data_IF_112735593244
#
_entry.id   IF_112735593244
#
_cell.length_a   1.000
_cell.length_b   1.000
_cell.length_c   1.000
_cell.angle_alpha   90.00
_cell.angle_beta   90.00
_cell.angle_gamma   90.00
#
_symmetry.space_group_name_H-M   'P 1'
#
loop_
_entity.id
_entity.type
_entity.pdbx_description
1 polymer ?
#
# COMPACT_ATOMS: atom_id res chain seq x y z
N UNK A 1 6.24 0.08 -23.33
CA UNK A 1 6.34 -0.12 -21.61
C UNK A 1 7.82 -1.24 -21.63
N UNK A 2 8.74 -0.75 -20.79
CA UNK A 2 9.54 -1.85 -20.58
C UNK A 2 9.29 -3.18 -19.41
N UNK A 3 10.59 -3.86 -18.96
CA UNK A 3 9.99 -4.67 -18.21
C UNK A 3 9.93 -3.91 -16.69
N UNK A 4 10.46 -3.33 -16.67
CA UNK A 4 10.92 -2.66 -15.04
C UNK A 4 9.45 -1.60 -14.93
N UNK A 5 9.15 -1.12 -15.68
CA UNK A 5 7.76 -0.56 -15.55
C UNK A 5 6.36 -1.26 -15.86
N UNK A 6 6.49 -2.59 -16.35
CA UNK A 6 5.41 -3.58 -16.65
C UNK A 6 5.50 -4.26 -14.90
N UNK A 7 6.33 -4.76 -14.28
CA UNK A 7 6.42 -5.03 -13.03
C UNK A 7 5.84 -3.45 -12.16
N UNK A 8 6.68 -2.45 -12.23
CA UNK A 8 6.10 -1.65 -11.46
C UNK A 8 4.41 -1.29 -11.52
N UNK A 9 3.82 -1.49 -12.59
CA UNK A 9 2.19 -1.43 -12.67
C UNK A 9 1.61 -2.52 -12.65
N UNK A 10 2.56 -3.97 -11.54
CA UNK A 10 1.76 -4.77 -11.48
C UNK A 10 1.76 -5.65 -12.37
N UNK A 11 2.00 -5.37 -13.80
CA UNK A 11 1.07 -6.18 -15.05
C UNK A 11 2.61 -7.86 -15.23
N UNK A 12 3.31 -7.67 -14.67
CA UNK A 12 4.31 -8.66 -14.80
C UNK A 12 4.98 -8.80 -13.38
N UNK A 13 5.18 -10.48 -12.78
CA UNK A 13 5.83 -10.42 -11.51
C UNK A 13 7.30 -11.33 -11.85
N UNK A 14 8.20 -11.41 -12.82
CA UNK A 14 9.41 -11.38 -12.57
C UNK A 14 10.39 -11.13 -12.12
N UNK A 15 10.07 -10.33 -11.18
CA UNK A 15 11.13 -10.12 -9.90
C UNK A 15 10.63 -10.19 -8.58
N UNK A 16 9.58 -11.50 -8.69
CA UNK A 16 9.34 -11.87 -7.49
C UNK A 16 9.30 -13.21 -7.16
N UNK A 17 9.59 -13.66 -6.18
CA UNK A 17 9.34 -14.50 -5.48
C UNK A 17 8.76 -14.49 -4.21
N UNK A 18 8.00 -16.61 -4.08
CA UNK A 18 7.53 -16.51 -2.71
C UNK A 18 8.84 -16.30 -1.49
N UNK A 19 7.56 -15.96 -0.56
CA UNK A 19 8.38 -15.49 0.46
C UNK A 19 7.22 -16.52 1.72
N UNK A 20 6.97 -17.24 2.16
CA UNK A 20 6.17 -18.37 3.35
C UNK A 20 4.78 -17.84 2.58
N UNK A 21 4.41 -18.00 1.65
CA UNK A 21 2.76 -17.98 1.05
C UNK A 21 2.36 -16.25 0.59
N UNK A 22 3.63 -15.35 0.76
CA UNK A 22 3.33 -13.85 0.21
C UNK A 22 4.66 -13.40 -0.94
N UNK A 23 4.21 -13.36 -2.11
CA UNK A 23 5.35 -13.00 -3.47
C UNK A 23 5.84 -11.46 -2.67
N UNK A 24 6.90 -11.40 -2.52
CA UNK A 24 8.25 -10.19 -2.61
C UNK A 24 8.70 -10.18 -3.49
N UNK A 25 9.52 -8.80 -3.83
CA UNK A 25 10.76 -8.31 -4.75
C UNK A 25 11.60 -9.54 -4.21
N UNK A 26 12.61 -10.21 -5.34
CA UNK A 26 13.31 -10.73 -4.68
C UNK A 26 14.91 -10.40 -4.01
N UNK A 27 14.90 -9.54 -4.18
CA UNK A 27 15.71 -8.61 -3.68
C UNK A 27 15.65 -7.71 -2.07
N UNK A 28 14.36 -8.04 -1.44
CA UNK A 28 14.02 -7.89 -0.38
C UNK A 28 14.24 -8.83 0.67
N UNK A 29 14.32 -10.04 0.20
CA UNK A 29 14.62 -11.14 1.39
C UNK A 29 15.50 -11.45 2.61
N UNK A 30 16.36 -11.03 1.99
CA UNK A 30 17.80 -10.39 3.11
C UNK A 30 17.25 -9.63 4.38
N UNK A 31 17.05 -8.33 4.30
CA UNK A 31 16.55 -7.30 4.67
C UNK A 31 15.21 -7.77 5.95
N UNK A 32 14.37 -8.19 5.26
CA UNK A 32 13.21 -8.93 5.63
C UNK A 32 13.38 -9.83 6.35
N UNK A 33 13.93 -10.79 6.49
CA UNK A 33 14.37 -12.13 7.43
C UNK A 33 15.26 -11.62 8.36
N UNK A 34 15.59 -10.34 8.21
CA UNK A 34 16.98 -9.41 9.04
C UNK A 34 15.60 -9.03 10.54
N UNK A 35 14.77 -8.39 9.47
CA UNK A 35 13.76 -7.85 10.14
C UNK A 35 13.09 -8.03 11.22
N UNK A 36 12.03 -9.79 10.71
CA UNK A 36 11.91 -10.22 11.21
C UNK A 36 12.39 -10.72 12.47
N UNK A 37 13.85 -11.51 12.06
CA UNK A 37 14.66 -12.14 13.37
C UNK A 37 14.89 -11.02 14.60
N UNK A 38 14.73 -9.41 14.25
CA UNK A 38 14.77 -8.70 14.97
C UNK A 38 13.33 -8.71 16.55
N UNK A 39 12.27 -8.42 15.32
CA UNK A 39 11.03 -8.68 15.62
C UNK A 39 10.87 -9.67 16.54
N UNK A 40 11.02 -10.96 16.66
CA UNK A 40 10.90 -11.93 17.29
C UNK A 40 11.89 -12.09 18.34
N UNK A 41 13.13 -11.53 18.78
CA UNK A 41 14.47 -11.13 19.48
C UNK A 41 13.79 -10.16 20.44
N UNK A 42 12.81 -9.06 20.01
CA UNK A 42 12.05 -8.43 20.95
C UNK A 42 10.57 -8.93 21.08
N UNK A 43 10.48 -9.90 21.23
CA UNK A 43 9.03 -10.76 21.20
C UNK A 43 7.76 -10.61 20.73
N UNK A 44 8.07 -10.08 19.40
CA UNK A 44 6.75 -9.86 18.48
C UNK A 44 6.86 -11.17 17.50
N UNK A 45 5.76 -11.23 17.04
CA UNK A 45 5.33 -12.64 15.91
C UNK A 45 5.10 -11.73 14.57
N UNK A 46 5.88 -11.26 13.96
CA UNK A 46 5.96 -10.63 13.07
C UNK A 46 5.22 -11.64 11.99
N UNK A 47 4.18 -10.85 11.46
CA UNK A 47 3.34 -11.61 10.42
C UNK A 47 3.28 -10.47 9.18
N UNK A 48 2.62 -10.90 7.78
CA UNK A 48 2.39 -10.10 7.24
C UNK A 48 1.32 -10.64 6.33
N UNK A 49 0.14 -9.09 6.85
CA UNK A 49 -1.03 -9.42 6.27
C UNK A 49 -1.23 -9.12 4.81
N UNK A 50 -0.12 -8.35 4.29
CA UNK A 50 -0.66 -8.22 3.07
C UNK A 50 0.67 -7.67 2.09
N UNK A 51 1.25 -8.28 1.24
CA UNK A 51 2.49 -7.78 0.45
C UNK A 51 1.79 -7.45 -1.16
N UNK A 52 2.65 -8.31 -1.90
CA UNK A 52 2.67 -7.85 -3.55
C UNK A 52 1.35 -7.70 -4.09
N UNK A 53 0.38 -6.92 -4.55
CA UNK A 53 -0.49 -7.17 -5.41
C UNK A 53 -0.60 -7.01 -6.79
N UNK A 54 -1.20 -7.54 -7.73
CA UNK A 54 -1.24 -7.93 -9.23
C UNK A 54 -1.71 -6.45 -9.54
N UNK A 55 -1.83 -5.98 -10.93
CA UNK A 55 -3.04 -5.57 -11.66
C UNK A 55 -4.40 -5.61 -11.18
N UNK A 56 -4.78 -7.00 -12.21
CA UNK A 56 -5.79 -7.30 -11.74
C UNK A 56 -6.03 -7.85 -10.63
N UNK A 57 -6.05 -8.13 -9.61
CA UNK A 57 -6.20 -7.85 -7.99
C UNK A 57 -6.44 -6.68 -7.56
N UNK A 58 -5.67 -5.58 -7.69
CA UNK A 58 -5.88 -4.10 -7.29
C UNK A 58 -7.38 -3.41 -8.44
N UNK A 59 -7.54 -3.84 -9.69
CA UNK A 59 -8.62 -3.68 -10.39
C UNK A 59 -10.03 -4.03 -9.91
N UNK A 60 -10.31 -5.20 -9.54
CA UNK A 60 -11.23 -5.96 -8.74
C UNK A 60 -11.07 -5.24 -7.33
N UNK A 61 -10.20 -4.78 -6.37
CA UNK A 61 -10.86 -3.92 -5.25
C UNK A 61 -11.36 -2.65 -5.31
N UNK A 62 -10.72 -2.20 -6.52
CA UNK A 62 -11.12 -0.64 -6.62
C UNK A 62 -12.18 -0.58 -7.76
N UNK A 63 -12.65 -1.85 -8.15
CA UNK A 63 -13.71 -1.53 -9.12
C UNK A 63 -15.37 -2.08 -7.79
N UNK A 64 -14.77 -2.66 -7.16
CA UNK A 64 -15.88 -3.42 -5.84
C UNK A 64 -15.90 -1.76 -5.00
N UNK A 65 -14.91 -1.29 -4.81
CA UNK A 65 -15.73 -0.01 -3.97
C UNK A 65 -16.24 1.03 -4.81
N UNK A 66 -15.81 1.52 -6.29
CA UNK A 66 -16.20 2.25 -7.37
C UNK A 66 -18.01 1.85 -7.39
N UNK A 67 -18.31 0.67 -7.32
CA UNK A 67 -19.83 0.43 -7.71
C UNK A 67 -20.01 -0.12 -6.27
N UNK A 68 -20.00 0.37 -5.20
CA UNK A 68 -20.60 0.24 -3.92
C UNK A 68 -20.72 -1.27 -3.21
N UNK A 69 -19.96 -2.11 -4.05
CA UNK A 69 -19.71 -3.75 -3.20
C UNK A 69 -19.15 -3.80 -2.19
N UNK A 70 -18.09 -2.54 -2.15
CA UNK A 70 -17.37 -2.55 -1.07
C UNK A 70 -17.58 -0.96 -0.24
N UNK A 71 -17.58 -0.66 1.10
CA UNK A 71 -17.26 0.63 1.69
C UNK A 71 -16.31 1.33 1.55
N UNK A 72 -16.67 2.41 0.99
CA UNK A 72 -15.27 3.99 1.09
C UNK A 72 -15.08 4.41 2.17
N UNK A 73 -14.03 4.78 2.83
CA UNK A 73 -14.14 5.04 4.14
C UNK A 73 -13.38 6.28 4.18
N UNK A 74 -13.87 7.24 4.85
CA UNK A 74 -13.25 8.58 5.42
C UNK A 74 -12.22 8.49 6.16
N UNK A 75 -11.43 9.74 6.32
CA UNK A 75 -10.19 10.16 7.62
C UNK A 75 -10.57 9.31 8.69
N UNK A 76 -12.17 9.35 9.35
CA UNK A 76 -12.54 8.85 10.52
C UNK A 76 -12.83 7.57 10.49
N UNK A 77 -12.35 6.57 9.38
CA UNK A 77 -12.40 5.09 9.44
C UNK A 77 -14.30 4.88 9.17
N UNK A 78 -15.11 5.78 8.79
CA UNK A 78 -16.54 6.31 8.51
C UNK A 78 -16.98 5.61 7.19
N UNK A 79 -17.73 4.71 7.11
CA UNK A 79 -18.36 4.67 5.51
C UNK A 79 -18.81 5.86 4.82
N UNK A 80 -18.75 6.41 3.72
CA UNK A 80 -19.14 7.52 2.93
C UNK A 80 -20.22 7.25 2.26
N UNK A 81 -21.02 7.69 2.34
CA UNK A 81 -22.08 7.63 1.62
C UNK A 81 -22.42 8.49 0.52
N UNK A 82 -21.95 7.76 -1.11
CA UNK A 82 -21.17 8.58 -2.38
C UNK A 82 -22.71 9.03 -3.49
N UNK A 83 -24.16 9.11 -2.61
CA UNK A 83 -25.17 9.38 -3.18
C UNK A 83 -25.04 10.85 -3.75
N UNK A 84 -24.71 10.62 -4.97
CA UNK A 84 -25.20 12.33 -5.74
C UNK A 84 -23.48 12.75 -5.52
N UNK A 85 -22.56 11.86 -5.25
CA UNK A 85 -20.84 12.21 -5.93
C UNK A 85 -20.80 12.40 -7.22
N UNK A 86 -19.71 13.15 -7.44
CA UNK A 86 -19.43 13.02 -9.43
C UNK A 86 -17.88 11.88 -9.11
N UNK A 87 -18.06 11.77 -10.44
CA UNK A 87 -17.40 10.71 -10.59
C UNK A 87 -15.93 10.60 -9.82
N UNK A 88 -15.24 12.19 -9.79
CA UNK A 88 -14.16 12.80 -9.29
C UNK A 88 -14.17 12.50 -7.90
N UNK A 89 -14.93 12.59 -7.04
CA UNK A 89 -15.17 12.77 -6.15
C UNK A 89 -15.60 11.42 -5.54
N UNK A 90 -16.32 10.54 -5.75
CA UNK A 90 -15.62 9.22 -5.94
C UNK A 90 -13.77 8.38 -5.93
N UNK A 91 -13.84 8.78 -6.98
CA UNK A 91 -12.19 8.52 -7.03
C UNK A 91 -11.86 8.87 -6.02
N UNK A 92 -11.45 10.24 -5.55
CA UNK A 92 -10.99 10.62 -4.68
C UNK A 92 -10.81 10.02 -3.27
N UNK A 93 -11.91 10.02 -3.00
CA UNK A 93 -12.44 9.40 -1.60
C UNK A 93 -12.39 7.73 -1.82
N UNK A 94 -12.16 7.03 -2.85
CA UNK A 94 -11.67 5.61 -3.29
C UNK A 94 -9.93 5.79 -2.81
N UNK A 95 -9.50 6.68 -3.31
CA UNK A 95 -7.51 7.16 -3.51
C UNK A 95 -7.08 7.24 -2.04
N UNK A 96 -8.22 7.88 -1.10
CA UNK A 96 -7.78 8.02 0.33
C UNK A 96 -7.36 6.45 1.30
N UNK A 97 -7.57 5.48 0.53
CA UNK A 97 -7.06 4.52 1.39
C UNK A 97 -7.10 3.24 -0.05
N UNK A 98 -6.91 3.43 -1.02
CA UNK A 98 -6.68 2.53 -2.19
C UNK A 98 -6.38 3.19 -3.18
N UNK A 99 -4.96 2.59 -3.28
CA UNK A 99 -4.57 3.59 -4.79
C UNK A 99 -5.02 2.86 -6.58
N UNK A 100 -4.97 3.54 -7.44
CA UNK A 100 -5.14 3.18 -8.53
C UNK A 100 -4.98 1.97 -8.93
N UNK A 101 -5.45 0.80 -9.69
CA UNK A 101 -4.75 0.11 -10.37
C UNK A 101 -3.54 0.66 -11.55
N UNK A 102 -2.33 0.15 -11.11
CA UNK A 102 -0.74 0.78 -11.37
C UNK A 102 -0.12 1.52 -10.89
N UNK A 103 -0.99 2.40 -9.96
CA UNK A 103 -0.25 2.78 -8.86
C UNK A 103 0.14 2.35 -7.88
N UNK A 104 -0.47 1.44 -7.22
CA UNK A 104 -0.39 0.77 -5.97
C UNK A 104 1.08 0.25 -5.86
N UNK A 105 1.54 0.98 -4.39
CA UNK A 105 2.82 0.47 -4.18
C UNK A 105 3.12 -0.88 -3.93
N UNK A 106 1.75 -2.29 -3.69
CA UNK A 106 1.84 -3.34 -3.33
C UNK A 106 1.98 -3.98 -4.91
N UNK A 107 2.88 -3.13 -5.92
CA UNK A 107 2.64 -3.96 -7.32
C UNK A 107 4.58 -4.18 -7.04
N UNK A 108 4.99 -3.46 -6.64
CA UNK A 108 6.39 -3.54 -6.50
C UNK A 108 7.02 -4.80 -6.04
N UNK A 109 5.98 -5.17 -5.00
CA UNK A 109 6.70 -6.03 -4.16
C UNK A 109 7.41 -5.72 -2.93
N UNK A 110 7.38 -4.40 -2.99
CA UNK A 110 8.54 -3.88 -1.76
C UNK A 110 7.93 -3.60 -0.73
N UNK A 111 6.67 -3.63 -0.52
CA UNK A 111 5.51 -3.00 0.30
C UNK A 111 4.75 -4.04 1.22
N UNK A 112 4.50 -3.78 2.15
CA UNK A 112 3.84 -4.58 3.01
C UNK A 112 3.31 -4.15 4.20
N UNK A 113 1.65 -4.76 4.27
CA UNK A 113 1.15 -4.63 5.26
C UNK A 113 1.30 -5.62 6.84
N UNK A 114 1.56 -5.13 7.55
CA UNK A 114 2.41 -6.05 8.87
C UNK A 114 2.12 -5.73 10.04
N UNK A 115 1.74 -7.01 11.22
CA UNK A 115 1.49 -6.56 11.86
C UNK A 115 2.09 -7.28 13.26
N UNK A 116 1.63 -7.52 14.53
CA UNK A 116 2.81 -9.13 15.27
C UNK A 116 1.08 -9.77 15.63
N UNK A 117 1.19 -11.15 14.93
CA UNK A 117 0.09 -12.16 15.68
C UNK A 117 -0.24 -12.49 17.11
N UNK A 118 0.92 -11.94 18.28
CA UNK A 118 0.89 -12.43 19.39
C UNK A 118 0.35 -10.94 19.98
N UNK A 119 -0.03 -10.03 19.17
CA UNK A 119 -0.68 -8.59 20.01
C UNK A 119 -2.21 -9.00 19.90
N UNK A 120 -2.66 -9.77 19.02
CA UNK A 120 -3.44 -9.73 18.70
C UNK A 120 -4.94 -10.79 19.70
N UNK A 121 -5.90 -9.76 20.41
CA UNK A 121 -6.26 -11.24 21.45
C UNK A 121 -7.36 -12.02 21.09
N UNK A 122 -7.31 -13.25 21.54
CA UNK A 122 -8.06 -14.83 21.25
C UNK A 122 -9.65 -13.98 20.63
N UNK A 123 -9.62 -14.08 19.18
CA UNK A 123 -10.94 -14.23 18.80
C UNK A 123 -11.24 -12.68 18.22
N UNK A 124 -10.24 -12.00 18.08
CA UNK A 124 -10.38 -10.83 17.56
C UNK A 124 -10.05 -10.54 16.10
N UNK A 125 -10.21 -10.34 14.69
CA UNK A 125 -9.87 -10.03 13.87
C UNK A 125 -8.87 -9.50 13.55
N UNK A 126 -7.73 -8.97 12.85
CA UNK A 126 -7.09 -7.84 12.39
C UNK A 126 -7.80 -7.06 11.38
N UNK A 127 -8.23 -5.43 11.75
CA UNK A 127 -8.58 -4.62 10.85
C UNK A 127 -7.78 -3.93 9.76
N UNK A 128 -6.42 -3.91 10.23
CA UNK A 128 -5.83 -2.66 9.23
C UNK A 128 -6.34 -1.32 9.63
N UNK A 129 -6.38 -1.05 10.70
CA UNK A 129 -6.94 0.57 10.89
C UNK A 129 -6.03 0.87 12.07
N UNK A 130 -5.94 2.48 11.98
CA UNK A 130 -5.10 3.52 12.45
C UNK A 130 -5.30 3.11 14.25
N UNK A 131 -6.37 2.92 14.75
CA UNK A 131 -6.65 2.69 15.99
C UNK A 131 -5.65 1.39 16.90
N UNK A 132 -6.05 0.36 15.71
CA UNK A 132 -4.90 -1.22 16.20
C UNK A 132 -3.89 -0.84 17.14
N UNK A 133 -2.78 0.44 16.27
CA UNK A 133 -1.70 0.73 16.47
C UNK A 133 -1.29 2.22 17.07
N UNK A 134 -2.29 2.68 17.46
CA UNK A 134 -2.32 3.97 18.24
C UNK A 134 -1.99 3.20 20.12
N UNK A 135 -1.87 4.69 20.49
CA UNK A 135 -1.56 4.05 22.05
C UNK A 135 -2.50 3.22 22.23
N UNK A 136 -3.82 2.94 22.38
CA UNK A 136 -5.27 1.80 23.41
C UNK A 136 -4.93 0.89 22.59
N UNK A 137 -4.31 0.76 21.31
CA UNK A 137 -4.63 -0.67 20.47
C UNK A 137 -3.65 -1.77 20.46
N UNK A 138 -3.74 -2.67 20.14
CA UNK A 138 -3.18 -4.04 20.17
C UNK A 138 -1.52 -3.80 19.44
N UNK A 139 -1.53 -3.21 18.36
CA UNK A 139 -0.47 -3.04 18.50
C UNK A 139 0.34 -2.07 18.45
N UNK A 140 0.31 -1.20 19.54
CA UNK A 140 0.86 -0.19 19.86
C UNK A 140 2.32 0.06 20.25
N UNK A 141 2.87 -1.38 20.99
CA UNK A 141 3.52 -1.85 21.32
C UNK A 141 4.90 -2.07 19.92
N UNK A 142 4.58 -2.88 19.01
CA UNK A 142 4.95 -3.20 18.03
C UNK A 142 5.30 -2.44 16.94
N UNK A 143 4.40 -1.15 16.91
CA UNK A 143 4.36 0.00 15.94
C UNK A 143 5.49 0.74 16.61
N UNK A 144 5.99 1.27 18.10
CA UNK A 144 6.39 1.83 18.47
C UNK A 144 7.64 1.36 18.10
N UNK A 145 8.04 0.18 18.64
CA UNK A 145 9.42 -1.03 18.25
C UNK A 145 9.89 -0.57 16.62
N UNK A 146 8.55 -1.14 15.61
CA UNK A 146 9.20 -0.97 14.14
C UNK A 146 9.63 0.29 13.76
N UNK A 147 9.13 1.50 14.56
CA UNK A 147 9.44 2.92 14.06
C UNK A 147 10.65 3.36 14.66
N UNK A 148 11.08 2.65 15.44
CA UNK A 148 12.64 2.73 15.63
C UNK A 148 13.39 1.65 15.04
N UNK A 149 12.78 0.39 14.56
CA UNK A 149 14.11 -0.20 14.34
C UNK A 149 14.11 -0.84 12.77
N UNK A 150 13.14 -0.02 12.09
CA UNK A 150 12.76 -0.66 10.55
C UNK A 150 13.70 -0.18 9.60
N UNK A 151 14.48 1.33 10.08
CA UNK A 151 15.47 1.77 8.97
C UNK A 151 16.68 0.96 9.17
N UNK A 152 16.93 0.48 9.87
CA UNK A 152 18.22 -0.73 10.14
C UNK A 152 17.95 -1.55 8.85
N UNK A 153 16.65 -1.94 8.79
CA UNK A 153 17.18 -3.51 7.65
C UNK A 153 16.43 -2.11 6.13
N UNK A 154 16.66 -0.88 6.22
CA UNK A 154 16.44 -0.57 4.85
C UNK A 154 15.12 -0.22 4.65
N UNK A 155 13.66 -0.25 5.56
CA UNK A 155 12.70 0.22 5.69
C UNK A 155 11.75 1.22 6.58
N UNK A 156 10.92 2.09 5.43
CA UNK A 156 9.95 2.67 6.17
C UNK A 156 9.21 3.11 5.91
N UNK A 157 7.53 4.25 6.56
CA UNK A 157 6.55 4.15 6.49
C UNK A 157 6.42 5.09 4.90
N UNK A 158 5.99 5.21 4.07
CA UNK A 158 5.63 5.93 3.02
C UNK A 158 4.13 6.85 3.60
N UNK A 159 3.29 6.16 4.41
CA UNK A 159 1.90 7.05 4.78
C UNK A 159 2.32 7.34 6.40
N UNK A 160 2.83 7.10 6.79
CA UNK A 160 3.28 7.77 7.78
C UNK A 160 2.60 9.06 8.61
N UNK A 161 2.05 9.84 8.21
CA UNK A 161 0.97 10.98 8.20
C UNK A 161 0.43 11.32 6.96
N UNK A 162 -1.05 11.66 6.96
CA UNK A 162 -1.90 12.49 6.22
C UNK A 162 -1.56 13.92 5.58
N UNK A 163 -0.97 13.26 4.09
CA UNK A 163 -0.01 14.62 3.60
C UNK A 163 -1.38 15.31 2.30
N UNK A 164 -2.73 15.36 2.64
CA UNK A 164 -3.62 15.64 1.64
C UNK A 164 -3.97 14.35 0.49
N UNK A 165 -3.49 13.32 0.67
CA UNK A 165 -3.07 12.33 -0.81
C UNK A 165 -3.79 11.32 0.03
N UNK A 166 -3.21 10.24 0.18
CA UNK A 166 -3.42 8.60 1.34
C UNK A 166 -3.19 8.85 2.26
N UNK A 167 -4.22 8.49 2.97
CA UNK A 167 -4.71 8.74 4.67
C UNK A 167 -3.27 7.62 5.46
N UNK A 168 -2.71 8.08 6.73
CA UNK A 168 -2.13 7.45 7.55
C UNK A 168 -2.40 5.94 7.57
N UNK A 169 -1.05 4.78 7.30
CA UNK A 169 -1.00 3.58 7.06
C UNK A 169 -0.13 2.87 8.40
N UNK A 170 -0.29 3.19 9.49
CA UNK A 170 1.00 2.60 10.39
C UNK A 170 1.20 1.00 10.61
N UNK A 171 0.31 0.31 9.69
CA UNK A 171 1.06 -1.47 9.13
C UNK A 171 1.96 -1.02 8.11
N UNK A 172 1.95 0.09 6.93
CA UNK A 172 1.93 -0.45 5.54
C UNK A 172 3.73 0.23 5.59
N UNK A 173 4.40 -0.74 5.55
CA UNK A 173 6.19 -0.27 5.15
C UNK A 173 6.26 -0.59 4.00
N UNK A 174 7.87 0.07 3.50
CA UNK A 174 8.16 -0.29 2.61
C UNK A 174 9.70 -0.01 2.11
N UNK A 175 10.45 -0.72 1.13
CA UNK A 175 11.63 -0.85 1.34
C UNK A 175 12.34 0.38 0.81
N UNK A 176 13.15 1.18 0.97
CA UNK A 176 13.58 3.12 0.42
C UNK A 176 14.01 2.33 -0.81
N UNK A 177 15.30 1.57 -1.24
CA UNK A 177 15.51 1.78 -1.90
C UNK A 177 15.12 0.98 -3.46
N UNK A 178 14.48 0.15 -3.18
CA UNK A 178 14.11 -1.07 -4.06
C UNK A 178 12.59 -0.20 -4.40
N UNK A 179 11.63 0.40 -3.59
CA UNK A 179 10.49 0.89 -3.93
C UNK A 179 10.92 2.53 -4.88
N UNK A 180 11.89 2.88 -4.47
CA UNK A 180 12.43 4.20 -5.13
C UNK A 180 12.58 3.81 -6.90
N UNK A 181 13.64 2.91 -6.86
CA UNK A 181 13.43 2.62 -8.33
C UNK A 181 12.34 1.79 -9.10
N UNK A 182 11.57 0.84 -8.30
CA UNK A 182 10.00 1.00 -9.28
C UNK A 182 9.40 2.23 -9.42
N UNK A 183 9.09 3.21 -8.45
CA UNK A 183 8.57 4.41 -8.54
C UNK A 183 8.79 5.50 -9.60
N UNK A 184 10.19 5.64 -9.48
CA UNK A 184 11.12 6.38 -11.05
C UNK A 184 10.34 5.72 -12.44
N UNK A 185 9.84 4.74 -12.21
CA UNK A 185 9.85 3.44 -13.34
C UNK A 185 8.66 4.20 -14.29
N UNK A 186 7.49 4.81 -13.52
CA UNK A 186 6.38 4.43 -13.80
C UNK A 186 6.05 6.28 -13.87
N UNK A 187 5.37 7.24 -14.64
CA UNK A 187 4.57 8.12 -14.73
C UNK A 187 2.69 8.24 -14.68
N UNK A 188 2.19 9.12 -15.04
CA UNK A 188 0.83 10.00 -15.13
C UNK A 188 0.52 9.23 -16.83
N UNK A 189 1.58 9.01 -17.90
CA UNK A 189 1.20 8.72 -19.05
C UNK A 189 1.01 6.92 -18.76
N UNK A 190 2.01 6.39 -18.10
CA UNK A 190 2.92 4.62 -17.76
C UNK A 190 0.63 4.37 -17.13
N UNK A 191 0.51 5.14 -16.39
CA UNK A 191 -0.60 4.77 -15.72
C UNK A 191 -1.58 5.02 -15.97
N UNK A 192 -1.78 5.64 -16.92
CA UNK A 192 -3.18 6.11 -17.68
C UNK A 192 -3.00 4.81 -19.27
N UNK A 193 -2.04 4.67 -19.93
CA UNK A 193 -2.26 3.67 -20.52
C UNK A 193 -2.63 2.54 -20.27
N UNK A 194 -1.93 1.71 -18.66
CA UNK A 194 -2.26 0.61 -18.18
C UNK A 194 -3.58 0.77 -18.12
N UNK A 195 -4.66 1.76 -17.65
CA UNK A 195 -5.64 1.97 -17.13
C UNK A 195 -6.63 1.90 -18.56
N UNK A 196 -6.21 2.58 -19.50
CA UNK A 196 -7.12 2.77 -20.79
C UNK A 196 -7.59 1.22 -21.37
N UNK A 197 -6.47 0.26 -21.23
CA UNK A 197 -6.34 -1.20 -22.11
C UNK A 197 -6.88 -1.85 -20.83
N UNK A 198 -7.62 -1.48 -19.56
CA UNK A 198 -8.60 -2.68 -18.57
C UNK A 198 -9.62 -2.00 -18.90
N UNK A 199 -10.65 -2.70 -18.06
CA UNK A 199 -11.78 -2.64 -17.26
C UNK A 199 -12.09 -1.83 -16.18
N UNK A 200 -11.43 -0.72 -15.88
CA UNK A 200 -11.09 0.29 -14.58
C UNK A 200 -12.57 1.03 -14.62
N UNK A 201 -13.44 0.70 -13.65
CA UNK A 201 -14.25 1.66 -13.46
C UNK A 201 -13.82 3.16 -12.81
N UNK A 202 -14.47 4.07 -13.75
CA UNK A 202 -14.30 5.82 -13.97
C UNK A 202 -12.99 6.23 -14.47
N UNK A 203 -12.82 5.07 -15.39
CA UNK A 203 -11.60 5.18 -16.22
C UNK A 203 -11.43 6.68 -16.77
N UNK A 204 -12.61 7.07 -17.22
CA UNK A 204 -12.07 9.10 -18.24
C UNK A 204 -12.27 9.57 -17.43
N UNK A 205 -12.64 9.47 -16.16
CA UNK A 205 -12.71 10.55 -15.13
C UNK A 205 -11.26 10.72 -14.23
N UNK A 206 -10.54 8.83 -14.19
CA UNK A 206 -9.30 8.91 -14.01
C UNK A 206 -8.32 9.95 -14.84
N UNK A 207 -8.46 9.15 -16.27
CA UNK A 207 -7.45 9.78 -17.10
C UNK A 207 -7.46 11.53 -17.19
N UNK A 208 -9.13 11.92 -17.59
CA UNK A 208 -8.96 13.37 -17.55
C UNK A 208 -8.67 14.39 -16.25
N UNK A 209 -8.48 13.48 -15.00
CA UNK A 209 -7.53 14.20 -13.89
C UNK A 209 -6.26 13.52 -13.54
N UNK A 210 -5.71 12.50 -14.63
CA UNK A 210 -4.47 11.96 -13.80
C UNK A 210 -3.41 12.88 -13.55
N UNK A 211 -2.90 13.56 -13.93
CA UNK A 211 -1.99 14.58 -13.22
C UNK A 211 -2.27 14.94 -11.78
N UNK A 212 -3.14 15.70 -11.36
CA UNK A 212 -4.19 15.75 -10.03
C UNK A 212 -3.73 14.70 -9.13
N UNK A 213 -4.03 13.41 -9.64
CA UNK A 213 -4.11 12.01 -8.80
C UNK A 213 -2.96 11.63 -9.19
N UNK A 214 -2.05 11.59 -9.48
CA UNK A 214 -0.51 10.85 -9.82
C UNK A 214 0.22 12.10 -8.73
N UNK A 215 0.48 13.46 -8.88
CA UNK A 215 1.13 13.92 -7.50
C UNK A 215 0.15 14.15 -6.16
N UNK A 216 -0.66 13.86 -6.19
CA UNK A 216 -1.44 13.74 -4.96
C UNK A 216 -1.47 12.73 -4.24
N UNK A 217 -1.70 11.65 -4.91
CA UNK A 217 -2.22 10.12 -4.45
C UNK A 217 -0.91 9.19 -4.61
N UNK A 218 -0.06 9.41 -5.72
CA UNK A 218 0.91 8.55 -6.07
C UNK A 218 2.59 8.72 -5.27
N UNK A 219 3.16 9.98 -5.70
CA UNK A 219 4.40 10.47 -5.34
C UNK A 219 4.23 11.34 -4.06
N UNK A 220 3.12 11.96 -3.47
CA UNK A 220 3.40 12.92 -1.93
C UNK A 220 3.09 11.64 -1.09
N UNK A 221 4.54 10.88 -0.77
CA UNK A 221 4.75 10.00 0.08
C UNK A 221 5.69 10.63 0.99
N UNK A 222 6.11 10.00 2.06
CA UNK A 222 7.88 10.21 2.68
C UNK A 222 8.43 10.11 2.03
N UNK A 223 9.90 10.64 2.12
CA UNK A 223 10.99 10.39 1.99
C UNK A 223 11.98 9.98 2.86
N UNK A 224 12.00 8.16 2.27
CA UNK A 224 12.92 7.33 3.45
C UNK A 224 14.23 8.25 3.17
N UNK A 225 14.79 8.30 4.40
CA UNK A 225 16.38 8.31 4.74
C UNK A 225 17.15 7.46 5.31
N UNK A 226 17.82 7.01 4.41
CA UNK A 226 18.79 5.87 4.97
C UNK A 226 19.46 6.35 5.74
N UNK A 227 19.30 6.05 7.24
CA UNK A 227 20.66 6.36 7.76
C UNK A 227 21.77 5.76 8.14
#
# INVERSE_FOLDING_TARGET
MNDLQLQALGLKGSHLIDFRGSQIHHRLKSDLDGLIQAAKSSGFDFAIASAQRDFHRQKAIWNAKYSGLRPILDLDNKAVDTTGFSSKAIIEAIMLFSALPGASRHHFGTDLDVYATNCLATGHSLQLEPWEYEKSGPFHEFSAWLDLTMSEFGFYKPYDKYRGGVACEPWHISHVKLAHEMAVSIDAAAISEAISRHEVLGKESIISNMDELYNRYVINVAGGTLK
#
